data_IF_197441933787
#
_entry.id   IF_197441933787
#
_cell.length_a   1.000
_cell.length_b   1.000
_cell.length_c   1.000
_cell.angle_alpha   90.00
_cell.angle_beta   90.00
_cell.angle_gamma   90.00
#
_symmetry.space_group_name_H-M   'P 1'
#
loop_
_entity.id
_entity.type
_entity.pdbx_description
1 polymer ?
#
# COMPACT_ATOMS: atom_id res chain seq x y z
N UNK A 1 -32.07 16.50 -4.61
CA UNK A 1 -30.53 16.89 -4.08
C UNK A 1 -29.64 16.24 -4.98
N UNK A 2 -29.49 14.53 -4.61
CA UNK A 2 -28.43 13.61 -5.23
C UNK A 2 -28.20 14.11 -7.37
N UNK A 3 -29.37 14.52 -7.87
CA UNK A 3 -29.25 14.87 -8.95
C UNK A 3 -28.38 16.11 -9.31
N UNK A 4 -28.52 17.09 -8.67
CA UNK A 4 -27.82 18.56 -8.52
C UNK A 4 -26.19 18.17 -8.20
N UNK A 5 -25.92 17.18 -7.91
CA UNK A 5 -24.51 16.42 -7.19
C UNK A 5 -23.87 15.70 -7.62
N UNK A 6 -24.48 15.22 -8.83
CA UNK A 6 -24.11 14.41 -9.55
C UNK A 6 -24.18 12.98 -9.41
N UNK A 7 -24.85 12.64 -8.27
CA UNK A 7 -24.90 11.01 -8.09
C UNK A 7 -25.77 10.15 -8.83
N UNK A 8 -26.93 10.81 -9.50
CA UNK A 8 -27.65 9.94 -10.02
C UNK A 8 -27.94 10.60 -11.49
N UNK A 9 -27.61 10.17 -12.44
CA UNK A 9 -27.41 10.12 -13.71
C UNK A 9 -29.21 9.39 -14.73
N UNK A 10 -30.09 9.71 -14.44
CA UNK A 10 -30.89 8.85 -14.99
C UNK A 10 -31.78 8.08 -14.04
N UNK A 11 -31.62 6.20 -14.98
CA UNK A 11 -32.15 5.27 -14.35
C UNK A 11 -31.80 4.59 -12.63
N UNK A 12 -30.80 5.47 -12.25
CA UNK A 12 -30.23 5.06 -11.02
C UNK A 12 -31.29 4.74 -10.00
N UNK A 13 -30.71 3.58 -9.38
CA UNK A 13 -31.85 2.73 -8.20
C UNK A 13 -32.03 4.03 -6.95
N UNK A 14 -33.03 4.25 -6.33
CA UNK A 14 -33.43 4.47 -5.24
C UNK A 14 -34.22 3.68 -4.38
N UNK A 15 -33.63 3.42 -2.99
CA UNK A 15 -34.52 2.71 -2.57
C UNK A 15 -35.18 3.53 -1.00
N UNK A 16 -36.11 3.41 -0.50
CA UNK A 16 -36.26 3.64 1.24
C UNK A 16 -36.29 2.59 1.94
N UNK A 17 -36.00 3.06 3.21
CA UNK A 17 -35.67 2.41 3.83
C UNK A 17 -36.88 1.58 4.28
N UNK A 18 -38.50 2.16 3.99
CA UNK A 18 -39.47 0.52 4.49
C UNK A 18 -39.08 -0.41 2.80
N UNK A 19 -39.01 0.01 2.20
CA UNK A 19 -38.23 -1.45 1.28
C UNK A 19 -37.32 -1.88 1.67
N UNK A 20 -36.52 -1.37 2.11
CA UNK A 20 -34.92 -1.91 1.99
C UNK A 20 -35.39 -2.68 3.68
N UNK A 21 -36.33 -2.69 4.34
CA UNK A 21 -37.17 -3.27 5.62
C UNK A 21 -37.68 -4.69 4.79
N UNK A 22 -38.16 -4.44 3.61
CA UNK A 22 -38.67 -6.00 3.34
C UNK A 22 -38.02 -6.73 2.28
N UNK A 23 -36.76 -6.25 1.98
CA UNK A 23 -35.97 -7.08 1.69
C UNK A 23 -35.50 -8.31 2.20
N UNK A 24 -35.43 -9.28 2.00
CA UNK A 24 -34.23 -10.13 2.40
C UNK A 24 -32.51 -9.89 2.04
N UNK A 25 -31.81 -10.32 3.22
CA UNK A 25 -30.42 -10.03 3.23
C UNK A 25 -29.80 -10.26 2.16
N UNK A 26 -30.50 -11.66 0.94
CA UNK A 26 -29.24 -12.10 -0.04
C UNK A 26 -30.43 -11.17 -1.49
N UNK A 27 -31.47 -10.66 -1.49
CA UNK A 27 -31.82 -10.06 -2.68
C UNK A 27 -31.34 -8.70 -2.08
N UNK A 28 -31.06 -8.12 -1.17
CA UNK A 28 -30.41 -6.83 -0.86
C UNK A 28 -28.67 -7.15 -1.29
N UNK A 29 -28.06 -7.36 -0.47
CA UNK A 29 -26.66 -8.28 -1.32
C UNK A 29 -26.30 -7.86 -2.77
N UNK A 30 -27.31 -8.89 -3.57
CA UNK A 30 -27.63 -8.64 -4.86
C UNK A 30 -27.41 -7.38 -5.37
N UNK A 31 -28.35 -6.37 -4.94
CA UNK A 31 -29.07 -4.97 -5.36
C UNK A 31 -28.25 -3.77 -5.02
N UNK A 32 -27.79 -4.53 -3.91
CA UNK A 32 -26.21 -3.31 -3.02
C UNK A 32 -25.51 -2.08 -4.01
N UNK A 33 -24.92 -2.73 -4.90
CA UNK A 33 -24.00 -2.09 -6.02
C UNK A 33 -24.83 -1.19 -6.86
N UNK A 34 -26.24 -1.35 -7.16
CA UNK A 34 -26.87 -0.40 -8.44
C UNK A 34 -27.19 0.47 -7.39
N UNK A 35 -27.52 0.27 -6.10
CA UNK A 35 -28.43 1.56 -5.34
C UNK A 35 -27.75 2.49 -5.24
N UNK A 36 -27.56 3.85 -5.28
CA UNK A 36 -26.91 4.93 -5.50
C UNK A 36 -27.67 5.95 -4.28
N UNK A 37 -28.74 5.76 -3.96
CA UNK A 37 -29.23 5.93 -2.55
C UNK A 37 -30.63 5.52 -1.71
N UNK A 38 -29.99 5.77 -0.79
CA UNK A 38 -31.19 5.15 0.07
C UNK A 38 -32.02 6.38 1.02
N UNK A 39 -33.22 6.21 1.07
CA UNK A 39 -33.57 7.30 1.24
C UNK A 39 -34.69 7.07 2.63
N UNK A 40 -34.84 7.99 4.13
CA UNK A 40 -35.35 7.72 4.93
C UNK A 40 -34.42 6.34 6.02
N UNK A 41 -33.69 6.05 5.86
CA UNK A 41 -33.51 5.26 7.05
C UNK A 41 -32.87 5.08 8.37
N UNK A 42 -33.45 3.85 8.91
CA UNK A 42 -33.01 3.79 10.01
C UNK A 42 -31.54 3.57 10.67
N UNK A 43 -30.81 3.47 11.60
CA UNK A 43 -29.67 3.40 12.15
C UNK A 43 -29.07 2.12 12.14
N UNK A 44 -30.09 1.03 12.64
CA UNK A 44 -29.65 -0.25 11.82
C UNK A 44 -29.60 -0.68 10.22
N UNK A 45 -30.26 -0.10 9.86
CA UNK A 45 -30.64 -0.54 8.29
C UNK A 45 -29.14 0.24 7.62
N UNK A 46 -28.55 1.59 7.71
CA UNK A 46 -27.36 2.02 7.57
C UNK A 46 -25.73 0.60 8.01
N UNK A 47 -26.07 0.39 9.09
CA UNK A 47 -25.33 -1.37 9.20
C UNK A 47 -25.41 -2.34 8.50
N UNK A 48 -26.95 -2.73 7.85
CA UNK A 48 -27.48 -3.69 6.87
C UNK A 48 -26.69 -3.35 5.87
N UNK A 49 -26.72 -1.86 5.07
CA UNK A 49 -26.04 -1.56 3.62
C UNK A 49 -24.42 -1.33 3.70
N UNK A 50 -23.82 -1.01 4.97
CA UNK A 50 -22.41 -1.12 4.93
C UNK A 50 -21.91 -2.98 4.89
N UNK A 51 -22.79 -3.78 5.46
CA UNK A 51 -22.55 -4.96 5.36
C UNK A 51 -22.69 -5.80 4.64
N UNK A 52 -23.47 -4.92 3.62
CA UNK A 52 -24.02 -5.91 2.45
C UNK A 52 -22.98 -5.59 1.34
N UNK A 53 -22.56 -4.30 1.20
CA UNK A 53 -21.24 -4.29 0.77
C UNK A 53 -20.07 -4.59 0.75
N UNK A 54 -19.66 -4.47 1.96
CA UNK A 54 -18.31 -4.94 2.46
C UNK A 54 -18.48 -6.87 2.13
N UNK A 55 -19.98 -7.30 2.05
CA UNK A 55 -19.59 -8.72 2.09
C UNK A 55 -19.99 -9.07 -0.19
N UNK A 56 -19.57 -7.96 -0.26
CA UNK A 56 -19.18 -8.03 -1.94
C UNK A 56 -18.12 -7.77 -2.58
N UNK A 57 -16.97 -7.92 -1.27
CA UNK A 57 -15.82 -7.68 -1.48
C UNK A 57 -15.14 -5.44 -1.49
N UNK A 58 -16.27 -4.88 -1.28
CA UNK A 58 -15.88 -3.05 -1.69
C UNK A 58 -15.57 -3.35 0.01
N UNK A 59 -14.55 -2.52 -0.70
CA UNK A 59 -13.79 -1.29 1.16
C UNK A 59 -14.62 -0.35 1.09
N UNK A 60 -15.18 -0.47 2.31
CA UNK A 60 -16.40 0.69 2.57
C UNK A 60 -15.77 1.64 3.90
N UNK A 61 -16.05 3.22 3.02
CA UNK A 61 -15.92 4.13 4.17
C UNK A 61 -17.60 4.75 4.25
N UNK A 62 -17.59 4.81 5.87
CA UNK A 62 -18.85 5.35 5.86
C UNK A 62 -19.40 7.14 7.15
N UNK A 63 -19.69 8.02 6.16
CA UNK A 63 -19.69 9.30 7.13
C UNK A 63 -20.96 9.46 7.82
N UNK A 64 -20.62 10.36 8.67
CA UNK A 64 -21.85 10.60 10.13
C UNK A 64 -21.19 11.52 10.91
N UNK A 65 -22.48 12.20 11.67
CA UNK A 65 -22.27 13.28 12.29
C UNK A 65 -22.99 13.16 14.05
N UNK A 66 -24.10 12.00 13.84
CA UNK A 66 -24.69 11.87 14.95
C UNK A 66 -24.22 10.64 15.76
N UNK A 67 -24.84 10.80 16.80
CA UNK A 67 -25.25 9.04 18.23
C UNK A 67 -25.29 8.26 17.35
N UNK A 68 -26.68 8.56 16.85
CA UNK A 68 -26.83 6.96 15.64
C UNK A 68 -25.93 6.75 14.41
N UNK A 69 -25.16 7.26 14.19
CA UNK A 69 -24.24 7.06 13.59
C UNK A 69 -23.18 6.36 13.79
N UNK A 70 -22.80 6.24 15.08
CA UNK A 70 -21.52 5.49 15.71
C UNK A 70 -21.72 3.85 15.16
N UNK A 71 -23.22 3.38 15.69
CA UNK A 71 -22.49 2.29 15.27
C UNK A 71 -22.21 1.60 14.08
N UNK A 72 -22.63 2.60 13.18
CA UNK A 72 -22.51 1.72 11.44
C UNK A 72 -20.83 2.85 11.28
N UNK A 73 -20.66 3.87 11.57
CA UNK A 73 -19.24 4.37 11.53
C UNK A 73 -18.38 3.29 12.03
N UNK A 74 -18.13 2.35 12.98
CA UNK A 74 -17.54 1.43 13.63
C UNK A 74 -17.31 0.13 12.74
N UNK A 75 -18.53 0.17 12.27
CA UNK A 75 -18.90 -1.29 10.91
C UNK A 75 -18.31 -1.17 9.80
N UNK A 76 -17.70 0.17 9.72
CA UNK A 76 -17.52 0.35 7.71
C UNK A 76 -15.81 0.20 8.20
N UNK A 77 -15.34 0.01 7.29
CA UNK A 77 -13.91 -0.01 7.29
C UNK A 77 -13.22 0.98 7.41
N UNK A 78 -13.55 2.57 6.75
CA UNK A 78 -13.19 3.36 7.52
C UNK A 78 -14.60 4.46 7.94
N UNK A 79 -14.75 4.49 9.51
CA UNK A 79 -15.48 5.52 9.75
C UNK A 79 -14.86 6.65 9.58
N UNK A 80 -15.83 7.93 8.91
CA UNK A 80 -15.46 9.41 9.09
C UNK A 80 -16.65 9.92 9.79
N UNK A 81 -16.16 11.00 11.00
CA UNK A 81 -16.87 11.68 11.13
C UNK A 81 -16.76 13.11 11.16
N UNK A 82 -18.04 14.08 11.35
CA UNK A 82 -17.79 15.96 10.89
C UNK A 82 -17.22 16.44 12.38
N UNK A 83 -16.21 16.79 11.87
CA UNK A 83 -15.55 17.86 13.19
C UNK A 83 -15.95 19.48 13.88
N UNK A 84 -16.53 19.57 13.09
CA UNK A 84 -17.36 20.91 13.68
C UNK A 84 -19.09 20.19 13.80
N UNK A 85 -19.66 19.83 12.81
CA UNK A 85 -20.88 19.29 13.33
C UNK A 85 -20.87 18.19 13.62
N UNK A 86 -20.17 17.31 14.08
CA UNK A 86 -20.39 15.89 14.29
C UNK A 86 -19.88 15.84 16.12
N UNK A 87 -20.97 15.11 16.86
CA UNK A 87 -20.63 14.86 18.27
C UNK A 87 -20.02 14.18 18.40
N UNK A 88 -19.60 13.98 20.02
CA UNK A 88 -18.28 13.45 20.41
C UNK A 88 -18.33 11.78 20.14
N UNK A 89 -19.32 11.16 20.38
CA UNK A 89 -19.30 9.95 20.24
C UNK A 89 -19.19 9.49 18.67
N UNK A 90 -19.53 10.14 17.45
CA UNK A 90 -19.55 10.02 16.39
C UNK A 90 -17.67 10.51 16.38
N UNK A 91 -17.09 10.94 16.83
CA UNK A 91 -15.68 11.31 17.15
C UNK A 91 -15.21 10.39 17.37
N UNK A 92 -15.48 9.97 18.40
CA UNK A 92 -14.47 8.57 19.34
C UNK A 92 -15.26 7.52 18.57
N UNK A 93 -16.31 6.87 17.74
CA UNK A 93 -16.34 6.21 16.76
C UNK A 93 -15.98 6.17 15.56
N UNK A 94 -15.51 7.11 14.80
CA UNK A 94 -15.01 7.09 14.07
C UNK A 94 -13.24 6.96 13.95
N UNK A 95 -12.51 6.48 12.41
CA UNK A 95 -11.38 6.26 12.13
C UNK A 95 -10.53 7.82 11.73
N UNK A 96 -11.32 7.92 10.89
CA UNK A 96 -10.91 9.90 10.34
C UNK A 96 -11.94 10.95 10.83
N UNK A 97 -11.30 11.56 11.25
CA UNK A 97 -12.51 13.48 11.62
C UNK A 97 -12.19 14.46 10.79
N UNK A 98 -12.79 15.02 10.02
CA UNK A 98 -12.84 16.13 9.00
C UNK A 98 -13.03 16.98 9.68
N UNK A 99 -11.88 17.78 10.32
CA UNK A 99 -11.88 19.26 10.58
C UNK A 99 -12.51 20.06 9.89
N UNK A 100 -12.89 20.13 8.31
CA UNK A 100 -13.89 20.96 7.54
C UNK A 100 -15.37 21.14 7.50
N UNK A 101 -15.37 19.68 8.11
CA UNK A 101 -16.84 19.38 7.56
C UNK A 101 -17.12 19.28 5.87
N UNK A 102 -15.39 18.94 5.22
CA UNK A 102 -15.62 19.19 3.57
C UNK A 102 -15.90 17.93 3.32
N UNK A 103 -16.68 17.11 2.50
CA UNK A 103 -16.25 16.04 1.62
C UNK A 103 -15.28 16.01 0.81
N UNK A 104 -14.77 17.42 0.29
CA UNK A 104 -13.65 17.19 -0.74
C UNK A 104 -12.29 16.94 -0.06
N UNK A 105 -12.40 17.02 1.46
CA UNK A 105 -11.21 16.67 1.94
C UNK A 105 -11.13 14.73 1.83
N UNK A 106 -12.14 14.34 2.08
CA UNK A 106 -12.20 12.86 1.49
C UNK A 106 -11.56 12.54 0.64
N UNK A 107 -11.59 13.15 -0.74
CA UNK A 107 -10.98 12.57 -1.91
C UNK A 107 -9.51 13.20 -1.68
N UNK A 108 -9.24 14.23 -1.09
CA UNK A 108 -7.65 14.55 -0.26
C UNK A 108 -7.12 13.25 0.29
N UNK A 109 -7.80 13.16 0.91
CA UNK A 109 -7.64 11.87 2.08
C UNK A 109 -7.13 10.60 1.12
N UNK A 110 -8.03 10.18 0.46
CA UNK A 110 -7.93 9.30 -0.35
C UNK A 110 -6.95 9.19 -1.66
N UNK A 111 -6.51 10.26 -1.90
CA UNK A 111 -5.32 10.51 -2.81
C UNK A 111 -3.68 10.69 -2.24
N UNK A 112 -3.69 10.22 -0.83
CA UNK A 112 -3.08 10.47 0.08
C UNK A 112 -2.48 8.76 0.56
N UNK A 113 -3.93 8.49 0.67
CA UNK A 113 -3.71 7.12 1.43
C UNK A 113 -3.42 6.17 0.10
N UNK A 114 -3.31 6.55 -1.55
CA UNK A 114 -3.19 5.80 -2.26
C UNK A 114 -1.57 6.10 -2.64
N UNK A 115 -1.07 7.26 -2.68
CA UNK A 115 0.41 7.60 -2.31
C UNK A 115 1.21 6.76 -1.33
N UNK A 116 0.88 6.99 0.18
CA UNK A 116 1.85 6.18 1.01
C UNK A 116 1.68 4.67 0.61
N UNK A 117 0.39 4.37 -0.01
CA UNK A 117 0.49 2.75 -0.43
C UNK A 117 1.61 2.39 -1.16
N UNK A 118 1.48 3.30 -2.50
CA UNK A 118 2.65 3.05 -4.01
C UNK A 118 4.23 3.47 -2.67
N UNK A 119 4.05 3.99 -2.03
CA UNK A 119 5.84 4.44 -1.11
C UNK A 119 6.18 2.75 -0.78
N UNK A 120 4.64 2.81 0.06
CA UNK A 120 4.87 1.36 1.49
C UNK A 120 5.63 0.21 0.15
N UNK A 121 5.02 0.12 -0.88
CA UNK A 121 5.42 -0.54 -1.97
C UNK A 121 6.99 -0.57 -2.70
N UNK A 122 7.20 0.15 -2.79
CA UNK A 122 9.02 0.66 -3.05
C UNK A 122 9.67 0.59 -1.88
N UNK A 123 8.94 0.79 -0.96
CA UNK A 123 9.89 0.27 0.21
C UNK A 123 10.06 -1.01 0.50
N UNK A 124 9.02 -1.74 0.28
CA UNK A 124 9.13 -3.36 0.54
C UNK A 124 9.62 -3.95 -0.32
N UNK A 125 9.39 -3.34 -1.88
CA UNK A 125 10.30 -3.93 -3.04
C UNK A 125 11.83 -3.49 -3.00
N UNK A 126 12.50 -2.66 -2.69
CA UNK A 126 13.85 -2.39 -2.18
C UNK A 126 14.14 -3.33 -1.01
N UNK A 127 13.73 -3.39 -0.08
CA UNK A 127 14.37 -4.08 0.95
C UNK A 127 14.56 -5.63 0.94
N UNK A 128 13.50 -6.28 0.34
CA UNK A 128 13.10 -7.09 -0.39
C UNK A 128 14.52 -7.47 -1.14
N UNK A 129 14.50 -7.07 -2.12
CA UNK A 129 15.36 -7.56 -2.91
C UNK A 129 16.92 -6.99 -2.60
N UNK A 130 17.38 -6.44 -1.92
CA UNK A 130 18.45 -5.93 -1.22
C UNK A 130 18.89 -7.13 -0.42
N UNK A 131 17.99 -7.34 0.71
CA UNK A 131 18.03 -8.71 1.76
C UNK A 131 18.01 -9.99 0.75
N UNK A 132 17.05 -10.18 -0.36
CA UNK A 132 17.78 -11.43 -1.43
C UNK A 132 18.85 -11.35 -1.75
N UNK A 133 19.96 -10.31 -2.80
CA UNK A 133 21.30 -10.09 -2.75
C UNK A 133 22.29 -10.84 -1.71
N UNK A 134 21.93 -10.17 -0.61
CA UNK A 134 22.48 -10.44 0.82
C UNK A 134 22.72 -11.99 1.30
N UNK A 135 21.85 -12.74 0.94
CA UNK A 135 21.25 -13.91 1.05
C UNK A 135 21.78 -14.85 -0.22
N UNK A 136 22.13 -14.58 -1.07
CA UNK A 136 22.60 -14.91 -2.28
C UNK A 136 23.53 -15.18 -1.99
N UNK A 137 24.42 -14.15 -1.62
CA UNK A 137 26.26 -13.63 -1.69
C UNK A 137 26.65 -14.57 -0.61
N UNK A 138 26.16 -14.65 0.63
CA UNK A 138 26.18 -15.53 1.96
C UNK A 138 26.23 -17.34 1.58
N UNK A 139 24.92 -17.55 0.65
CA UNK A 139 24.55 -19.13 0.77
C UNK A 139 25.33 -19.26 -0.49
N UNK A 140 26.18 -18.58 -2.22
CA UNK A 140 26.52 -19.08 -2.76
C UNK A 140 27.85 -19.34 -2.44
N UNK A 141 28.77 -18.51 -1.56
CA UNK A 141 29.96 -18.46 -1.68
C UNK A 141 30.36 -19.38 -1.28
N UNK A 142 29.93 -20.79 -0.45
CA UNK A 142 30.37 -21.30 0.41
C UNK A 142 30.53 -22.74 -0.85
N UNK A 143 29.64 -22.80 -1.63
CA UNK A 143 29.22 -23.75 -2.69
C UNK A 143 30.13 -23.39 -3.78
N UNK A 144 30.56 -22.09 -4.09
CA UNK A 144 31.88 -21.85 -4.88
C UNK A 144 33.14 -22.10 -4.20
N UNK A 145 33.50 -22.22 -3.28
CA UNK A 145 34.54 -22.72 -2.21
C UNK A 145 35.18 -21.41 -1.72
N UNK A 146 34.37 -20.29 -1.81
CA UNK A 146 34.88 -19.00 -1.47
C UNK A 146 34.90 -18.78 0.15
N UNK A 147 35.65 -17.87 0.49
CA UNK A 147 35.57 -17.56 1.92
C UNK A 147 34.09 -16.45 2.35
N UNK A 148 33.76 -16.88 3.86
CA UNK A 148 33.04 -16.05 4.08
C UNK A 148 32.56 -14.33 3.70
N UNK A 149 31.49 -14.14 2.72
CA UNK A 149 31.93 -12.72 2.44
C UNK A 149 32.19 -11.65 2.43
N UNK A 150 31.03 -11.74 3.80
CA UNK A 150 30.74 -10.94 4.78
C UNK A 150 30.83 -11.46 6.39
N UNK A 151 31.40 -10.27 7.26
CA UNK A 151 31.10 -10.33 8.21
C UNK A 151 29.77 -10.04 9.13
N UNK A 152 28.94 -10.54 10.23
CA UNK A 152 28.03 -10.46 11.22
C UNK A 152 27.85 -8.79 11.01
N UNK A 153 29.12 -8.17 11.38
CA UNK A 153 28.92 -6.74 11.29
C UNK A 153 28.81 -5.85 10.11
N UNK A 154 29.05 -6.41 8.82
CA UNK A 154 29.08 -5.58 7.91
C UNK A 154 27.44 -6.11 7.35
N UNK A 155 26.56 -6.73 7.55
CA UNK A 155 25.26 -6.96 7.44
C UNK A 155 24.53 -6.19 8.32
N UNK A 156 24.95 -6.49 9.62
CA UNK A 156 24.40 -5.08 10.69
C UNK A 156 24.20 -3.46 10.28
N UNK A 157 25.51 -3.09 9.41
CA UNK A 157 26.10 -2.32 8.77
C UNK A 157 24.80 -1.74 7.46
N UNK A 158 25.02 -2.60 6.91
CA UNK A 158 24.09 -2.36 5.42
C UNK A 158 22.34 -2.06 5.66
N UNK A 159 22.27 -2.93 6.48
CA UNK A 159 20.73 -3.45 7.05
C UNK A 159 19.88 -2.01 7.92
N UNK A 160 21.30 -1.16 8.98
CA UNK A 160 21.05 0.07 9.62
C UNK A 160 20.63 1.43 8.56
N UNK A 161 22.08 1.39 7.52
CA UNK A 161 22.37 2.34 7.62
C UNK A 161 22.39 2.51 6.11
N UNK A 162 22.76 1.59 5.49
CA UNK A 162 22.66 1.71 3.89
C UNK A 162 21.26 1.36 3.14
N UNK A 163 20.61 0.58 4.02
CA UNK A 163 18.71 0.12 3.64
C UNK A 163 18.42 1.32 4.32
N UNK A 164 18.67 1.70 5.40
CA UNK A 164 17.40 2.44 6.25
C UNK A 164 17.30 3.40 5.48
N UNK A 165 18.37 4.56 5.17
CA UNK A 165 18.41 5.52 4.42
C UNK A 165 17.75 5.72 3.38
N UNK A 166 17.80 5.72 1.99
CA UNK A 166 17.19 5.31 0.54
C UNK A 166 15.81 4.67 1.05
N UNK A 167 15.41 3.79 2.12
CA UNK A 167 14.19 3.15 2.68
C UNK A 167 13.27 4.42 2.99
N UNK A 168 14.18 5.00 3.38
CA UNK A 168 12.50 6.24 4.45
C UNK A 168 12.90 7.17 2.99
N UNK A 169 13.95 7.64 2.71
CA UNK A 169 13.62 8.04 0.91
C UNK A 169 12.38 7.97 0.37
N UNK A 170 12.31 6.37 -0.07
CA UNK A 170 11.44 6.17 -0.84
C UNK A 170 9.50 6.62 -0.58
N UNK A 171 9.49 6.04 1.12
CA UNK A 171 8.74 6.53 1.81
C UNK A 171 8.16 7.82 1.94
N UNK A 172 9.33 8.65 1.37
CA UNK A 172 8.36 10.36 1.28
C UNK A 172 8.58 10.81 -0.51
N UNK A 173 8.66 9.55 -1.14
CA UNK A 173 8.66 9.91 -2.53
C UNK A 173 7.07 11.01 -2.85
N UNK A 174 6.87 11.53 -3.88
CA UNK A 174 5.72 12.06 -4.17
C UNK A 174 5.10 11.15 -5.02
N UNK A 175 3.61 11.80 -5.08
CA UNK A 175 2.58 10.92 -6.13
C UNK A 175 3.05 10.65 -7.43
N UNK A 176 2.96 9.52 -7.72
CA UNK A 176 2.86 9.16 -9.01
C UNK A 176 2.13 9.82 -10.28
N UNK A 177 2.06 9.94 -11.43
CA UNK A 177 1.33 10.58 -12.02
C UNK A 177 -0.22 9.26 -12.64
N UNK A 178 -1.19 10.56 -12.40
CA UNK A 178 -2.23 9.47 -12.66
C UNK A 178 -2.84 8.93 -12.04
N UNK A 179 -2.61 9.23 -9.83
CA UNK A 179 -2.65 8.35 -8.99
C UNK A 179 -4.21 7.95 -8.35
N UNK A 180 -4.61 8.76 -9.29
CA UNK A 180 -6.50 9.04 -8.85
C UNK A 180 -6.80 8.66 -10.19
N UNK A 181 -6.99 8.21 -11.18
CA UNK A 181 -7.05 8.00 -12.44
C UNK A 181 -7.27 6.86 -12.68
N UNK A 182 -6.22 5.61 -11.48
CA UNK A 182 -6.55 4.14 -11.13
C UNK A 182 -7.73 3.55 -10.83
N UNK A 183 -8.09 2.61 -10.88
CA UNK A 183 -9.25 2.00 -10.36
C UNK A 183 -8.43 1.49 -9.21
N UNK A 184 -9.79 1.59 -8.05
CA UNK A 184 -9.00 0.83 -6.60
C UNK A 184 -8.59 -0.51 -6.30
N UNK A 185 -7.82 -0.76 -5.75
CA UNK A 185 -7.01 -1.80 -5.64
C UNK A 185 -8.21 -2.98 -4.83
N UNK A 186 -8.06 -4.31 -5.60
CA UNK A 186 -8.57 -5.16 -4.80
C UNK A 186 -8.22 -5.29 -3.35
N UNK A 187 -8.84 -5.50 -1.99
CA UNK A 187 -8.72 -5.47 -0.99
C UNK A 187 -7.98 -6.72 -0.49
N UNK A 188 -7.68 -8.05 -1.17
CA UNK A 188 -7.34 -8.77 -1.13
C UNK A 188 -6.08 -9.23 -1.92
N UNK A 189 -5.47 -8.23 -2.56
CA UNK A 189 -4.11 -8.80 -3.30
C UNK A 189 -2.84 -7.97 -2.46
N UNK A 190 -2.20 -9.09 -2.74
CA UNK A 190 -0.74 -9.12 -2.09
C UNK A 190 0.36 -8.38 -2.16
N UNK A 191 1.40 -7.54 -1.12
CA UNK A 191 1.82 -6.66 -1.39
C UNK A 191 2.83 -7.19 -2.61
N UNK A 192 3.35 -8.58 -2.93
CA UNK A 192 4.00 -9.12 -3.70
C UNK A 192 3.32 -9.66 -5.19
N UNK A 193 2.39 -8.93 -5.12
CA UNK A 193 1.56 -8.80 -6.59
C UNK A 193 2.52 -8.00 -7.57
N UNK A 194 2.13 -8.83 -8.74
CA UNK A 194 2.53 -8.02 -9.89
C UNK A 194 4.03 -8.06 -10.25
N UNK A 195 4.53 -9.17 -10.17
CA UNK A 195 6.10 -10.05 -10.46
C UNK A 195 6.82 -9.58 -9.36
N UNK A 196 6.70 -8.71 -8.47
CA UNK A 196 7.62 -7.82 -7.31
C UNK A 196 8.62 -9.40 -7.07
N UNK A 197 7.91 -10.48 -6.73
CA UNK A 197 8.83 -11.60 -5.82
C UNK A 197 9.59 -12.42 -7.28
N UNK A 198 9.68 -12.18 -8.73
CA UNK A 198 10.15 -12.22 -9.59
C UNK A 198 11.32 -11.39 -9.33
N UNK A 199 11.08 -9.95 -9.53
CA UNK A 199 12.11 -9.11 -9.76
C UNK A 199 13.06 -8.96 -8.29
N UNK A 200 12.51 -9.49 -7.50
CA UNK A 200 13.59 -9.87 -5.78
C UNK A 200 14.18 -10.70 -6.26
N UNK A 201 14.47 -11.94 -6.63
CA UNK A 201 15.04 -13.36 -6.97
C UNK A 201 16.04 -12.72 -8.17
N UNK A 202 15.48 -12.32 -9.43
CA UNK A 202 16.35 -12.18 -9.98
C UNK A 202 17.48 -10.72 -9.95
N UNK A 203 16.96 -9.72 -9.70
CA UNK A 203 17.86 -8.95 -9.50
C UNK A 203 18.84 -9.03 -8.02
N UNK A 204 18.33 -9.99 -6.99
CA UNK A 204 18.77 -10.18 -5.66
C UNK A 204 20.05 -11.49 -6.53
N UNK A 205 19.93 -11.87 -7.46
CA UNK A 205 21.10 -13.24 -7.87
C UNK A 205 22.08 -11.93 -8.74
N UNK A 206 21.56 -11.28 -9.37
CA UNK A 206 22.22 -10.47 -10.36
C UNK A 206 23.37 -9.83 -9.19
N UNK A 207 22.75 -9.00 -8.49
CA UNK A 207 23.92 -8.20 -7.32
C UNK A 207 24.64 -8.99 -6.53
N UNK A 208 24.23 -10.38 -6.29
CA UNK A 208 24.53 -11.64 -5.47
C UNK A 208 25.98 -11.94 -6.44
N UNK A 209 25.31 -12.20 -7.67
CA UNK A 209 26.18 -12.55 -8.74
C UNK A 209 27.81 -11.93 -8.85
N UNK A 210 27.43 -10.49 -9.31
CA UNK A 210 28.42 -9.54 -8.95
C UNK A 210 29.38 -9.35 -8.25
N UNK A 211 28.63 -9.38 -6.78
CA UNK A 211 29.36 -9.42 -5.57
C UNK A 211 30.35 -10.68 -5.53
N UNK A 212 30.25 -11.89 -5.88
CA UNK A 212 30.83 -13.38 -5.99
C UNK A 212 31.68 -12.98 -7.09
N UNK A 213 31.81 -12.25 -7.74
CA UNK A 213 32.12 -12.18 -9.45
C UNK A 213 33.49 -11.55 -9.02
N UNK A 214 33.13 -10.16 -8.17
CA UNK A 214 34.09 -9.24 -7.75
C UNK A 214 35.29 -10.13 -6.28
N UNK A 215 34.55 -10.76 -5.96
CA UNK A 215 35.09 -11.54 -5.00
C UNK A 215 35.82 -12.58 -5.25
N UNK A 216 36.19 -13.43 -6.55
CA UNK A 216 36.83 -14.11 -6.68
C UNK A 216 38.00 -13.53 -7.71
N UNK A 217 37.39 -12.18 -8.01
CA UNK A 217 38.61 -11.18 -8.78
C UNK A 217 40.07 -10.94 -7.93
N UNK A 218 38.90 -10.69 -6.54
CA UNK A 218 40.34 -10.09 -5.62
C UNK A 218 41.05 -10.80 -4.83
N UNK A 219 40.63 -11.97 -5.07
CA UNK A 219 41.54 -13.31 -4.29
C UNK A 219 42.01 -13.55 -4.95
N UNK A 220 41.51 -14.07 -6.63
CA UNK A 220 42.85 -14.33 -7.14
C UNK A 220 43.91 -13.17 -7.59
N UNK A 221 43.45 -11.92 -7.67
CA UNK A 221 44.75 -10.54 -8.21
C UNK A 221 45.06 -10.43 -6.82
N UNK A 222 45.17 -11.14 -5.65
CA UNK A 222 45.80 -11.59 -4.23
C UNK A 222 46.06 -9.89 -3.93
N UNK A 223 44.63 -9.39 -3.67
CA UNK A 223 44.08 -8.21 -2.74
C UNK A 223 43.52 -8.37 -1.29
N UNK A 224 44.85 -8.09 -0.57
CA UNK A 224 44.93 -8.59 0.96
C UNK A 224 43.40 -7.89 1.68
N UNK A 225 42.43 -6.58 0.59
CA UNK A 225 41.55 -6.20 1.23
C UNK A 225 40.19 -6.42 0.60
N UNK A 226 39.76 -7.66 -0.13
CA UNK A 226 39.07 -8.14 -0.96
C UNK A 226 37.84 -8.16 0.41
N UNK A 227 37.45 -8.54 1.08
CA UNK A 227 36.41 -7.98 2.01
C UNK A 227 35.82 -6.37 1.89
N UNK A 228 36.63 -5.67 1.64
CA UNK A 228 36.16 -4.09 1.56
C UNK A 228 35.73 -4.10 -0.04
N UNK A 229 36.53 -4.93 -0.60
CA UNK A 229 35.63 -4.55 -2.01
C UNK A 229 34.40 -5.36 -2.49
N UNK A 230 34.87 -6.30 -2.05
CA UNK A 230 33.11 -7.15 -1.60
C UNK A 230 31.95 -5.97 -1.42
N UNK A 231 32.04 -5.95 -0.01
CA UNK A 231 31.58 -4.71 0.90
C UNK A 231 30.59 -3.39 0.30
N UNK A 232 31.90 -2.60 -0.52
CA UNK A 232 31.78 -1.86 -1.27
C UNK A 232 30.90 -2.14 -2.21
N UNK A 233 30.96 -3.26 -3.09
CA UNK A 233 29.76 -3.38 -4.43
C UNK A 233 29.05 -3.75 -4.16
N UNK A 234 28.95 -4.28 -3.37
CA UNK A 234 27.38 -5.01 -2.70
C UNK A 234 26.57 -3.62 -2.35
N UNK A 235 26.98 -2.49 -1.30
CA UNK A 235 26.40 -1.32 -0.94
C UNK A 235 26.40 -0.41 -2.73
N UNK A 236 27.07 -0.33 -3.36
CA UNK A 236 26.91 0.49 -4.72
C UNK A 236 26.63 0.08 -5.78
N UNK A 237 26.11 -1.63 -5.39
CA UNK A 237 24.66 -2.35 -6.53
C UNK A 237 23.65 -2.01 -5.74
N UNK A 238 23.35 -1.83 -4.15
CA UNK A 238 22.47 -1.81 -3.78
C UNK A 238 21.53 -0.19 -3.89
N UNK A 239 22.88 0.16 -3.82
CA UNK A 239 22.47 1.85 -4.22
C UNK A 239 21.96 2.47 -5.29
N UNK A 240 22.47 1.80 -6.34
CA UNK A 240 21.99 1.99 -8.09
C UNK A 240 20.77 1.18 -7.86
N UNK A 241 20.50 0.01 -7.27
CA UNK A 241 19.38 -0.56 -7.25
C UNK A 241 18.15 0.42 -6.69
N UNK A 242 18.31 0.91 -5.86
CA UNK A 242 17.17 2.49 -5.27
C UNK A 242 16.79 2.83 -6.36
N UNK A 243 17.87 3.77 -7.10
CA UNK A 243 17.33 4.63 -8.49
C UNK A 243 16.48 3.87 -8.92
N UNK A 244 17.22 2.35 -9.46
CA UNK A 244 16.04 1.69 -10.41
C UNK A 244 14.76 1.52 -10.13
N UNK A 245 14.39 1.28 -8.60
CA UNK A 245 13.57 1.02 -8.39
C UNK A 245 12.09 2.39 -7.62
N UNK A 246 12.76 3.40 -8.10
CA UNK A 246 12.27 4.98 -7.62
C UNK A 246 11.43 5.33 -8.68
N UNK A 247 11.31 4.65 -9.80
CA UNK A 247 10.21 4.71 -10.99
C UNK A 247 9.82 3.39 -11.38
N UNK A 248 8.43 2.95 -11.25
CA UNK A 248 8.04 1.71 -11.60
C UNK A 248 7.73 1.53 -12.81
N UNK A 249 7.24 3.37 -13.40
CA UNK A 249 6.62 2.90 -15.15
C UNK A 249 7.52 4.30 -15.85
N UNK A 250 8.01 5.17 -15.02
CA UNK A 250 8.67 6.38 -16.70
C UNK A 250 10.21 5.58 -16.32
N UNK A 251 10.67 6.36 -17.44
CA UNK A 251 12.79 5.32 -17.42
C UNK A 251 12.61 7.12 -16.38
N UNK A 252 14.14 6.28 -16.16
CA UNK A 252 15.16 7.34 -15.07
C UNK A 252 15.35 8.98 -16.14
N UNK A 253 15.15 8.59 -17.44
CA UNK A 253 15.45 9.34 -18.43
C UNK A 253 14.46 10.96 -19.11
N UNK A 254 13.32 10.11 -18.45
CA UNK A 254 11.75 10.64 -19.05
C UNK A 254 10.79 11.93 -17.87
#
# INVERSE_FOLDING_TARGET
MAKRVGIVDGDNRVIEGKELAQMSELDFEQQAAQVRVYARVDPEQKIKIVRALQKRGEYVAMTGDGVNDAPALKHADIGIAMGCKGTDVAREAADMVLLDDNFATIVGAVREGRRIYDNVRKFVKYTMTSNSGEIWVLLLAPFLGLPIPLLPIHILWINLVTDGLPGLALAAEPEERGIMRRPPRPPEESIFANGMWQHMIWVGLLIGGLTLMSQAWAIDSGANNWQTIVFTVLILSQLAQVLAIRSERDSLFT
#
